data_IF_753617202628
#
_entry.id   IF_753617202628
#
_cell.length_a   1.000
_cell.length_b   1.000
_cell.length_c   1.000
_cell.angle_alpha   90.00
_cell.angle_beta   90.00
_cell.angle_gamma   90.00
#
_symmetry.space_group_name_H-M   'P 1'
#
loop_
_entity.id
_entity.type
_entity.pdbx_description
1 polymer ?
#
# COMPACT_ATOMS: atom_id res chain seq x y z
N UNK A 1 -39.96 35.88 33.03
CA UNK A 1 -39.75 36.62 31.38
C UNK A 1 -41.06 36.72 31.09
N UNK A 2 -41.63 37.85 31.40
CA UNK A 2 -41.36 38.90 31.20
C UNK A 2 -40.17 39.70 30.22
N UNK A 3 -40.59 40.54 29.24
CA UNK A 3 -39.79 40.97 28.03
C UNK A 3 -40.38 41.80 27.27
N UNK A 4 -41.49 42.20 27.59
CA UNK A 4 -41.49 43.47 26.59
C UNK A 4 -41.11 44.76 27.20
N UNK A 5 -40.15 45.68 25.58
CA UNK A 5 -40.29 47.19 25.94
C UNK A 5 -39.21 47.50 24.66
N UNK A 6 -39.19 48.12 23.78
CA UNK A 6 -39.83 49.35 24.09
C UNK A 6 -38.87 50.80 23.95
N UNK A 7 -38.83 50.85 22.41
CA UNK A 7 -37.57 52.60 22.35
C UNK A 7 -38.74 53.08 21.33
N UNK A 8 -39.53 54.39 21.91
CA UNK A 8 -38.87 55.74 21.96
C UNK A 8 -40.52 56.41 22.37
N UNK A 9 -39.76 57.30 23.23
CA UNK A 9 -40.51 58.38 23.67
C UNK A 9 -41.34 59.60 23.14
N UNK A 10 -42.31 59.77 23.14
CA UNK A 10 -43.13 61.24 22.52
C UNK A 10 -43.45 62.10 23.73
N UNK A 11 -42.41 62.95 24.34
CA UNK A 11 -43.15 64.17 24.92
C UNK A 11 -43.44 65.17 23.98
N UNK A 12 -44.46 65.94 24.44
CA UNK A 12 -45.50 66.46 25.07
C UNK A 12 -45.66 67.67 25.04
N UNK A 13 -46.75 68.25 25.30
CA UNK A 13 -47.49 69.63 25.53
C UNK A 13 -48.36 70.40 24.28
N UNK A 14 -49.41 70.42 24.41
CA UNK A 14 -50.84 71.19 24.05
C UNK A 14 -50.61 72.77 24.03
N UNK A 15 -51.25 73.48 23.29
CA UNK A 15 -52.28 74.54 23.63
C UNK A 15 -53.46 75.09 22.96
N UNK A 16 -54.53 74.73 23.29
CA UNK A 16 -55.59 75.75 22.78
C UNK A 16 -55.57 77.35 22.29
N UNK A 17 -56.75 77.05 21.65
CA UNK A 17 -56.95 78.56 20.83
C UNK A 17 -57.24 78.31 19.30
N UNK A 18 -58.55 78.39 18.93
CA UNK A 18 -59.57 79.42 18.74
C UNK A 18 -59.19 80.43 17.79
N UNK A 19 -60.52 80.28 16.42
CA UNK A 19 -60.86 81.03 15.77
C UNK A 19 -60.63 81.13 14.35
N UNK A 20 -61.47 81.30 13.38
CA UNK A 20 -61.93 81.42 12.13
C UNK A 20 -61.78 80.73 10.64
N UNK A 21 -62.65 80.11 10.17
CA UNK A 21 -62.91 79.72 9.01
C UNK A 21 -62.99 81.20 8.37
N UNK A 22 -63.28 80.91 6.22
CA UNK A 22 -62.70 80.20 5.45
C UNK A 22 -62.06 81.03 4.15
N UNK A 23 -61.25 80.11 3.35
CA UNK A 23 -61.27 79.92 2.28
C UNK A 23 -59.90 79.13 1.94
N UNK A 24 -59.38 78.14 1.26
CA UNK A 24 -60.45 78.29 -0.22
C UNK A 24 -60.17 76.63 -0.51
N UNK A 25 -61.48 75.38 -0.38
CA UNK A 25 -60.65 74.32 -0.33
C UNK A 25 -61.02 73.79 -2.01
N UNK A 26 -60.85 74.46 -2.66
CA UNK A 26 -60.60 74.69 -4.01
C UNK A 26 -59.44 74.76 -4.83
N UNK A 27 -58.30 74.82 -3.87
CA UNK A 27 -57.06 75.25 -4.32
C UNK A 27 -56.26 74.10 -3.72
N UNK A 28 -56.78 73.44 -2.85
CA UNK A 28 -55.87 71.99 -2.44
C UNK A 28 -56.75 70.78 -3.32
N UNK A 29 -58.02 71.20 -4.00
CA UNK A 29 -58.26 70.08 -5.14
C UNK A 29 -57.90 69.88 -6.57
N UNK A 30 -57.23 71.00 -6.91
CA UNK A 30 -56.60 70.99 -8.42
C UNK A 30 -55.43 70.42 -8.39
N UNK A 31 -54.14 69.98 -7.58
CA UNK A 31 -53.12 69.51 -7.93
C UNK A 31 -52.95 68.03 -7.14
N UNK A 32 -53.69 67.38 -6.77
CA UNK A 32 -54.09 65.75 -6.72
C UNK A 32 -54.89 65.35 -7.67
N UNK A 33 -54.48 65.78 -8.87
CA UNK A 33 -55.01 64.84 -9.80
C UNK A 33 -54.60 63.42 -10.12
N UNK A 34 -54.29 62.58 -9.27
CA UNK A 34 -53.69 61.20 -9.12
C UNK A 34 -53.53 60.66 -10.77
N UNK A 35 -52.26 61.12 -11.12
CA UNK A 35 -52.02 60.24 -12.09
C UNK A 35 -51.45 58.89 -11.87
N UNK A 36 -52.18 58.39 -12.23
CA UNK A 36 -52.27 56.94 -11.68
C UNK A 36 -52.11 56.75 -13.38
N UNK A 37 -50.60 56.33 -13.46
CA UNK A 37 -50.44 55.74 -14.27
C UNK A 37 -50.38 54.63 -14.37
N UNK A 38 -50.92 53.82 -15.30
CA UNK A 38 -51.37 52.61 -15.29
C UNK A 38 -50.39 51.73 -16.02
N UNK A 39 -49.34 52.72 -17.00
CA UNK A 39 -48.54 52.07 -16.94
C UNK A 39 -47.15 51.52 -16.40
N UNK A 40 -47.09 52.34 -15.26
CA UNK A 40 -45.95 51.70 -14.70
C UNK A 40 -46.74 51.32 -13.52
N UNK A 41 -47.77 51.56 -12.78
CA UNK A 41 -48.23 50.47 -11.78
C UNK A 41 -48.39 48.90 -12.10
N UNK A 42 -48.92 48.77 -13.79
CA UNK A 42 -48.93 47.45 -15.01
C UNK A 42 -47.34 47.11 -14.77
N UNK A 43 -46.68 47.87 -15.05
CA UNK A 43 -45.03 47.57 -15.64
C UNK A 43 -44.34 46.82 -13.77
N UNK A 44 -44.86 47.27 -12.94
CA UNK A 44 -44.40 47.77 -11.81
C UNK A 44 -45.03 46.05 -11.07
N UNK A 45 -46.31 45.57 -11.36
CA UNK A 45 -46.91 44.81 -10.51
C UNK A 45 -46.76 43.64 -11.65
N UNK A 46 -46.14 43.79 -12.76
CA UNK A 46 -45.65 42.53 -13.41
C UNK A 46 -44.16 42.41 -13.27
N UNK A 47 -43.08 43.06 -13.28
CA UNK A 47 -42.10 42.88 -12.22
C UNK A 47 -41.62 41.91 -11.19
N UNK A 48 -42.86 42.56 -10.06
CA UNK A 48 -43.27 41.70 -8.60
C UNK A 48 -44.02 40.21 -9.07
N UNK A 49 -44.71 40.33 -9.89
CA UNK A 49 -44.89 38.96 -9.93
C UNK A 49 -44.00 37.76 -10.76
N UNK A 50 -42.82 38.59 -11.74
CA UNK A 50 -41.48 38.06 -12.21
C UNK A 50 -40.89 37.67 -10.72
N UNK A 51 -40.50 38.25 -9.95
CA UNK A 51 -39.68 38.07 -8.93
C UNK A 51 -40.36 37.15 -8.39
N UNK A 52 -41.74 37.06 -7.89
CA UNK A 52 -42.38 35.98 -6.98
C UNK A 52 -41.79 34.26 -8.28
N UNK A 53 -42.05 34.93 -9.33
CA UNK A 53 -41.85 32.96 -10.37
C UNK A 53 -40.81 32.83 -10.34
N UNK A 54 -39.21 33.34 -9.98
CA UNK A 54 -37.75 33.29 -9.26
C UNK A 54 -37.65 32.18 -8.80
N UNK A 55 -38.30 32.75 -7.22
CA UNK A 55 -38.09 31.05 -6.29
C UNK A 55 -38.60 30.05 -7.08
N UNK A 56 -39.95 29.92 -7.65
CA UNK A 56 -40.47 28.88 -7.40
C UNK A 56 -39.56 28.00 -8.78
N UNK A 57 -39.21 28.57 -9.71
CA UNK A 57 -38.27 28.39 -11.06
C UNK A 57 -36.93 27.45 -10.51
N UNK A 58 -36.07 28.55 -9.03
CA UNK A 58 -35.02 28.03 -8.39
C UNK A 58 -35.22 26.65 -7.84
N UNK A 59 -36.58 26.45 -6.79
CA UNK A 59 -37.18 25.39 -6.32
C UNK A 59 -37.09 24.18 -7.28
N UNK A 60 -37.84 24.29 -8.78
CA UNK A 60 -38.13 23.46 -9.31
C UNK A 60 -36.38 22.72 -9.70
N UNK A 61 -35.35 23.67 -10.50
CA UNK A 61 -34.53 23.39 -10.24
C UNK A 61 -33.64 22.64 -9.71
N UNK A 62 -33.99 22.69 -7.95
CA UNK A 62 -33.26 22.35 -7.23
C UNK A 62 -33.75 20.63 -7.16
N UNK A 63 -35.00 20.99 -7.24
CA UNK A 63 -35.73 19.01 -6.92
C UNK A 63 -34.80 18.47 -8.51
N UNK A 64 -34.92 19.45 -9.46
CA UNK A 64 -34.65 18.41 -10.91
C UNK A 64 -32.97 18.05 -10.70
N UNK A 65 -31.89 19.33 -9.99
CA UNK A 65 -31.03 18.59 -9.17
C UNK A 65 -30.87 17.35 -8.74
N UNK A 66 -32.04 17.63 -7.76
CA UNK A 66 -31.81 16.01 -6.63
C UNK A 66 -32.16 15.28 -6.84
N UNK A 67 -33.50 14.47 -7.96
CA UNK A 67 -33.35 13.80 -9.40
C UNK A 67 -32.45 13.37 -9.80
N UNK A 68 -31.57 14.18 -10.50
CA UNK A 68 -30.93 13.55 -11.35
C UNK A 68 -29.36 12.93 -10.65
N UNK A 69 -28.98 14.24 -9.52
CA UNK A 69 -27.90 13.22 -8.57
C UNK A 69 -28.52 11.88 -7.66
N UNK A 70 -29.69 11.90 -7.20
CA UNK A 70 -30.22 10.66 -7.14
C UNK A 70 -29.87 8.93 -8.11
N UNK A 71 -30.65 9.59 -9.68
CA UNK A 71 -30.42 8.57 -10.54
C UNK A 71 -28.87 8.49 -10.83
N UNK A 72 -28.30 9.32 -10.94
CA UNK A 72 -26.69 9.42 -10.91
C UNK A 72 -25.88 8.35 -9.97
N UNK A 73 -26.19 9.05 -8.62
CA UNK A 73 -25.80 7.90 -7.47
C UNK A 73 -26.61 6.29 -7.71
N UNK A 74 -27.99 6.20 -7.88
CA UNK A 74 -28.08 4.87 -8.09
C UNK A 74 -27.84 4.43 -9.40
N UNK A 75 -27.36 4.91 -10.60
CA UNK A 75 -26.94 4.71 -11.19
C UNK A 75 -25.93 3.77 -11.25
N UNK A 76 -24.61 4.79 -10.24
CA UNK A 76 -23.15 4.15 -10.17
C UNK A 76 -22.80 3.28 -8.94
N UNK A 77 -23.68 2.99 -7.85
CA UNK A 77 -23.74 2.19 -7.18
C UNK A 77 -22.88 0.96 -6.74
N UNK A 78 -24.42 0.47 -7.82
CA UNK A 78 -23.84 -1.14 -7.90
C UNK A 78 -22.70 -1.93 -8.44
N UNK A 79 -21.96 -0.79 -9.70
CA UNK A 79 -20.83 -0.93 -9.90
C UNK A 79 -19.50 -0.78 -8.76
N UNK A 80 -19.55 0.45 -8.19
CA UNK A 80 -18.91 0.99 -6.83
C UNK A 80 -18.59 -0.29 -5.82
N UNK A 81 -20.04 -0.93 -5.58
CA UNK A 81 -19.88 -2.01 -4.62
C UNK A 81 -19.30 -3.37 -5.32
N UNK A 82 -19.87 -3.87 -6.53
CA UNK A 82 -18.97 -4.91 -7.30
C UNK A 82 -17.59 -4.83 -7.48
N UNK A 83 -16.89 -3.43 -8.20
CA UNK A 83 -15.60 -3.21 -7.59
C UNK A 83 -15.03 -3.51 -6.15
N UNK A 84 -15.33 -2.77 -5.64
CA UNK A 84 -15.37 -3.13 -3.69
C UNK A 84 -14.89 -4.79 -3.73
N UNK A 85 -15.99 -5.41 -3.83
CA UNK A 85 -15.91 -6.83 -3.67
C UNK A 85 -15.43 -7.38 -4.07
N UNK A 86 -15.07 -6.80 -5.91
CA UNK A 86 -14.01 -7.53 -6.58
C UNK A 86 -12.85 -7.16 -6.07
N UNK A 87 -12.18 -6.20 -5.06
CA UNK A 87 -10.71 -5.50 -4.84
C UNK A 87 -10.64 -7.14 -3.28
N UNK A 88 -11.78 -7.08 -2.16
CA UNK A 88 -11.32 -7.73 -1.30
C UNK A 88 -11.41 -9.11 -1.68
N UNK A 89 -12.05 -9.96 -3.06
CA UNK A 89 -11.76 -10.91 -3.69
C UNK A 89 -10.25 -11.17 -4.03
N UNK A 90 -9.70 -10.26 -5.06
CA UNK A 90 -8.44 -10.38 -4.92
C UNK A 90 -7.26 -10.10 -3.72
N UNK A 91 -7.57 -9.39 -2.96
CA UNK A 91 -7.01 -9.62 -1.83
C UNK A 91 -6.40 -10.98 -0.97
N UNK A 92 -7.90 -11.55 -1.15
CA UNK A 92 -7.78 -13.04 -0.21
C UNK A 92 -7.24 -13.88 -1.28
N UNK A 93 -7.14 -13.58 -2.71
CA UNK A 93 -5.93 -14.50 -3.80
C UNK A 93 -5.16 -14.07 -3.52
N UNK A 94 -3.87 -12.96 -3.49
CA UNK A 94 -2.99 -12.42 -3.26
C UNK A 94 -2.43 -12.95 -1.68
N UNK A 95 -3.44 -12.61 -0.76
CA UNK A 95 -3.03 -13.61 0.57
C UNK A 95 -2.41 -15.62 0.84
N UNK A 96 -3.56 -15.47 -0.17
CA UNK A 96 -3.05 -17.45 -0.73
C UNK A 96 -1.38 -17.28 -1.36
N UNK A 97 -1.85 -16.33 -2.44
CA UNK A 97 -0.02 -16.85 -3.24
C UNK A 97 0.98 -16.08 -2.22
N UNK A 98 0.99 -15.21 -1.17
CA UNK A 98 1.81 -15.10 -0.76
C UNK A 98 2.21 -15.95 0.42
N UNK A 99 1.25 -16.40 1.12
CA UNK A 99 1.82 -18.31 2.22
C UNK A 99 1.86 -19.22 0.97
N UNK A 100 1.98 -19.28 -0.01
CA UNK A 100 2.01 -20.04 -0.93
C UNK A 100 3.86 -20.14 -1.34
N UNK A 101 3.74 -18.60 -1.90
CA UNK A 101 5.35 -18.37 -1.66
C UNK A 101 6.27 -18.31 -0.47
N UNK A 102 5.59 -18.08 0.82
CA UNK A 102 5.97 -18.19 1.74
C UNK A 102 6.65 -19.87 2.21
N UNK A 103 5.72 -20.99 1.66
CA UNK A 103 5.85 -22.12 2.13
C UNK A 103 6.51 -22.55 1.08
N UNK A 104 6.96 -22.13 -0.32
CA UNK A 104 8.23 -22.47 -1.00
C UNK A 104 9.14 -22.35 -0.99
N UNK A 105 9.72 -20.64 -0.01
CA UNK A 105 10.88 -20.60 0.51
C UNK A 105 11.02 -21.54 1.16
N UNK A 106 10.35 -21.73 2.49
CA UNK A 106 10.65 -22.93 3.65
C UNK A 106 11.07 -24.59 2.73
N UNK A 107 10.57 -24.90 1.62
CA UNK A 107 10.92 -25.97 0.78
C UNK A 107 12.18 -26.16 0.45
N UNK A 108 12.77 -24.67 -0.06
CA UNK A 108 13.75 -24.36 -0.74
C UNK A 108 15.01 -23.88 0.47
N UNK A 109 14.70 -23.29 0.96
CA UNK A 109 15.89 -23.69 2.57
C UNK A 109 16.04 -24.60 3.08
N UNK A 110 15.12 -25.80 3.44
CA UNK A 110 15.37 -26.79 3.41
C UNK A 110 16.08 -27.89 2.63
N UNK A 111 16.22 -27.63 0.84
CA UNK A 111 16.57 -28.42 0.32
C UNK A 111 18.43 -27.85 0.29
N UNK A 112 18.02 -26.48 0.52
CA UNK A 112 19.42 -26.19 0.52
C UNK A 112 20.11 -26.32 1.62
N UNK A 113 19.89 -26.95 2.77
CA UNK A 113 20.27 -27.04 3.89
C UNK A 113 20.69 -28.43 3.47
N UNK A 114 19.57 -29.39 3.50
CA UNK A 114 20.47 -31.09 2.59
C UNK A 114 21.59 -31.25 2.01
N UNK A 115 21.33 -30.40 1.00
CA UNK A 115 22.65 -30.21 -0.06
C UNK A 115 23.45 -29.84 0.57
N UNK A 116 24.21 -28.42 1.17
CA UNK A 116 25.54 -27.83 1.60
C UNK A 116 25.44 -29.69 2.95
N UNK A 117 24.94 -29.65 3.95
CA UNK A 117 25.29 -31.36 4.60
C UNK A 117 25.79 -32.61 3.96
N UNK A 118 25.33 -32.63 2.89
CA UNK A 118 25.44 -33.71 2.25
C UNK A 118 26.45 -33.85 1.72
N UNK A 119 26.90 -32.47 0.63
CA UNK A 119 28.33 -32.32 0.26
C UNK A 119 29.26 -32.26 1.77
N UNK A 120 29.09 -31.38 2.46
CA UNK A 120 29.86 -31.28 3.94
C UNK A 120 30.29 -33.06 4.35
N UNK A 121 29.41 -34.05 4.14
CA UNK A 121 29.58 -35.11 4.54
C UNK A 121 30.95 -35.88 3.76
N UNK A 122 30.12 -35.48 2.38
CA UNK A 122 31.49 -36.39 1.49
C UNK A 122 32.77 -35.53 1.04
N UNK A 123 33.04 -34.53 1.64
CA UNK A 123 34.19 -33.92 1.54
C UNK A 123 34.69 -34.43 2.86
N UNK A 124 34.51 -34.53 3.58
CA UNK A 124 34.88 -35.33 5.14
C UNK A 124 35.16 -37.21 4.52
N UNK A 125 34.22 -37.75 4.42
CA UNK A 125 34.70 -38.94 3.69
C UNK A 125 35.94 -38.98 2.88
N UNK A 126 36.13 -38.02 1.79
CA UNK A 126 37.25 -37.58 0.68
C UNK A 126 38.29 -37.68 1.73
N UNK A 127 38.79 -36.80 2.95
CA UNK A 127 39.52 -36.33 3.51
C UNK A 127 39.99 -37.47 4.20
N UNK A 128 38.96 -38.41 4.35
CA UNK A 128 39.59 -39.63 5.18
C UNK A 128 39.73 -40.58 4.20
N UNK A 129 39.42 -40.89 3.30
CA UNK A 129 39.94 -41.63 1.96
C UNK A 129 41.77 -41.40 1.64
N UNK A 130 41.65 -40.02 1.77
CA UNK A 130 43.24 -39.68 0.92
C UNK A 130 44.32 -39.81 2.02
N UNK A 131 43.53 -40.00 3.72
CA UNK A 131 44.22 -40.11 4.56
C UNK A 131 44.98 -41.86 5.00
N UNK A 132 43.69 -42.69 4.62
CA UNK A 132 43.61 -43.56 4.42
C UNK A 132 44.85 -44.36 3.16
N UNK A 133 44.55 -43.96 2.30
CA UNK A 133 45.47 -44.09 1.19
C UNK A 133 47.15 -43.92 1.56
N UNK A 134 47.14 -42.64 1.97
CA UNK A 134 48.54 -42.33 2.41
C UNK A 134 49.15 -43.55 3.99
N UNK A 135 48.26 -43.68 4.46
CA UNK A 135 48.49 -45.00 5.36
C UNK A 135 48.69 -45.93 4.86
N UNK A 136 48.11 -46.56 3.89
CA UNK A 136 48.28 -47.61 2.74
C UNK A 136 49.78 -47.48 2.32
N UNK A 137 50.06 -46.54 0.97
CA UNK A 137 51.30 -46.06 0.93
C UNK A 137 52.45 -46.49 1.85
N UNK A 138 52.75 -45.58 3.19
CA UNK A 138 53.51 -45.61 4.08
C UNK A 138 53.58 -47.03 4.57
N UNK A 139 52.56 -48.27 4.36
CA UNK A 139 52.49 -49.58 5.44
C UNK A 139 53.00 -50.27 4.00
N UNK A 140 52.69 -50.13 2.98
CA UNK A 140 53.23 -50.59 1.59
C UNK A 140 55.18 -50.98 1.59
N UNK A 141 55.55 -49.23 1.39
CA UNK A 141 56.93 -49.23 2.14
C UNK A 141 57.69 -49.38 2.71
N UNK A 142 57.08 -49.58 4.31
CA UNK A 142 57.42 -50.32 4.88
C UNK A 142 57.66 -51.94 5.25
N UNK A 143 56.83 -52.30 4.48
CA UNK A 143 56.90 -54.03 3.79
C UNK A 143 58.12 -53.93 3.00
N UNK A 144 58.07 -53.42 2.08
CA UNK A 144 59.01 -53.17 0.85
C UNK A 144 60.57 -53.36 1.43
N UNK A 145 60.25 -52.41 2.41
CA UNK A 145 61.95 -52.10 3.19
C UNK A 145 62.25 -53.34 4.01
N UNK A 146 61.32 -53.82 4.71
CA UNK A 146 61.21 -54.57 5.71
C UNK A 146 61.82 -56.12 5.34
N UNK A 147 61.44 -56.79 3.75
CA UNK A 147 61.87 -57.75 2.80
C UNK A 147 62.86 -57.91 2.55
N UNK A 148 63.39 -56.46 1.56
CA UNK A 148 64.46 -55.91 1.58
C UNK A 148 65.98 -56.05 2.17
N UNK A 149 65.20 -55.79 3.49
CA UNK A 149 65.95 -55.75 4.88
C UNK A 149 66.91 -57.23 5.11
N UNK A 150 65.57 -58.04 5.20
CA UNK A 150 65.98 -59.67 5.33
C UNK A 150 66.32 -59.61 3.93
N UNK A 151 66.60 -59.94 3.34
CA UNK A 151 67.40 -60.04 1.87
C UNK A 151 68.64 -59.64 2.10
N UNK A 152 68.91 -58.23 2.10
CA UNK A 152 69.99 -57.86 2.82
C UNK A 152 71.34 -58.46 3.16
N UNK A 153 70.33 -58.74 5.17
CA UNK A 153 70.84 -59.38 5.96
C UNK A 153 71.49 -60.69 5.66
N UNK A 154 70.67 -61.53 4.82
CA UNK A 154 71.34 -62.42 4.26
C UNK A 154 72.02 -62.64 3.09
N UNK A 155 72.72 -61.74 2.82
CA UNK A 155 73.41 -61.74 1.55
C UNK A 155 74.92 -61.35 2.11
N UNK A 156 74.62 -60.01 3.50
CA UNK A 156 75.88 -59.55 4.25
C UNK A 156 76.38 -61.09 4.82
N UNK A 157 75.58 -62.04 4.94
CA UNK A 157 75.93 -63.08 6.06
C UNK A 157 76.91 -63.92 4.71
N UNK A 158 76.57 -64.14 3.44
CA UNK A 158 77.21 -64.55 2.32
C UNK A 158 78.67 -64.08 2.24
N UNK A 159 78.95 -62.97 3.22
CA UNK A 159 80.49 -62.44 3.11
C UNK A 159 80.57 -61.57 1.67
N UNK A 160 82.00 -61.67 1.16
CA UNK A 160 82.51 -60.81 0.20
C UNK A 160 81.60 -61.13 -1.50
N UNK A 161 81.42 -62.51 -1.38
CA UNK A 161 80.73 -63.23 -3.05
C UNK A 161 79.45 -62.58 -3.41
N UNK A 162 78.83 -61.93 -2.02
CA UNK A 162 77.58 -61.06 -2.50
C UNK A 162 77.52 -59.96 -2.13
N UNK A 163 78.80 -59.29 -1.94
CA UNK A 163 78.45 -57.63 -2.22
C UNK A 163 77.94 -56.95 -3.26
N UNK A 164 78.28 -57.70 -4.54
CA UNK A 164 77.84 -56.71 -5.72
C UNK A 164 75.54 -56.96 -5.83
N UNK A 165 75.44 -58.47 -5.19
CA UNK A 165 73.94 -58.53 -4.65
C UNK A 165 73.42 -57.37 -3.88
N UNK A 166 73.83 -56.94 -2.83
CA UNK A 166 73.59 -56.49 -1.77
C UNK A 166 73.63 -54.83 -2.52
N UNK A 167 74.56 -54.44 -3.03
CA UNK A 167 74.77 -53.13 -3.85
C UNK A 167 73.26 -52.98 -4.56
N UNK A 168 72.66 -53.86 -5.33
CA UNK A 168 71.41 -54.03 -6.15
C UNK A 168 70.82 -53.94 -5.48
N UNK A 169 70.55 -54.53 -4.31
CA UNK A 169 69.48 -54.89 -3.76
C UNK A 169 69.84 -53.33 -2.72
N UNK A 170 70.17 -52.70 -2.47
CA UNK A 170 70.09 -51.06 -2.14
C UNK A 170 70.08 -50.27 -3.23
N UNK A 171 69.56 -50.36 -4.84
CA UNK A 171 69.55 -49.45 -5.46
C UNK A 171 68.49 -49.52 -5.81
N UNK A 172 67.66 -50.84 -5.23
CA UNK A 172 66.15 -51.21 -5.71
C UNK A 172 65.35 -50.22 -4.74
N UNK A 173 65.71 -49.48 -3.75
CA UNK A 173 65.29 -48.82 -2.37
C UNK A 173 65.05 -47.31 -2.73
N UNK A 174 65.71 -46.68 -3.53
CA UNK A 174 65.33 -45.41 -4.30
C UNK A 174 64.94 -45.35 -5.76
N UNK A 175 63.96 -46.49 -5.87
CA UNK A 175 63.56 -46.17 -7.34
C UNK A 175 61.57 -46.25 -6.51
#
# INVERSE_FOLDING_TARGET
MEGCDGSVAVAGFGARGSGAAPATVRELLQNECYNFDVKTYTSQSIHQAVIAEQPAKLAQGISQLDKELHLQVVARHEDLLAQATGIESLEGVLQMMQTRIGALQGVVDRIKAKIVDSYNKIVACSAQLARLQVACDLLWRIICILNLSKRLQGQLQGGSREITKAAQSLNELGI
#
